data_IF_158768099887
#
_entry.id   IF_158768099887
#
_cell.length_a   1.000
_cell.length_b   1.000
_cell.length_c   1.000
_cell.angle_alpha   90.00
_cell.angle_beta   90.00
_cell.angle_gamma   90.00
#
_symmetry.space_group_name_H-M   'P 1'
#
loop_
_entity.id
_entity.type
_entity.pdbx_description
1 polymer ?
#
# COMPACT_ATOMS: atom_id res chain seq x y z
N UNK A 1 -15.01 -3.28 21.30
CA UNK A 1 -15.90 -1.78 22.18
C UNK A 1 -15.42 -0.49 21.24
N UNK A 2 -15.48 0.51 21.57
CA UNK A 2 -15.19 1.82 21.12
C UNK A 2 -14.74 2.84 22.23
N UNK A 3 -13.51 2.86 22.72
CA UNK A 3 -13.29 3.24 23.61
C UNK A 3 -12.27 4.85 23.14
N UNK A 4 -13.22 6.33 23.70
CA UNK A 4 -12.57 7.31 23.22
C UNK A 4 -12.45 7.96 24.75
N UNK A 5 -11.83 7.50 25.81
CA UNK A 5 -11.79 7.80 26.63
C UNK A 5 -10.31 6.83 27.49
N UNK A 6 -9.73 7.47 28.97
CA UNK A 6 -9.71 6.12 29.73
C UNK A 6 -10.40 5.58 30.86
N UNK A 7 -10.70 4.35 30.40
CA UNK A 7 -11.88 3.58 31.42
C UNK A 7 -11.23 2.75 31.81
N UNK A 8 -11.65 2.17 32.92
CA UNK A 8 -11.39 0.87 33.67
C UNK A 8 -12.50 0.10 33.73
N UNK A 9 -12.36 -1.04 33.77
CA UNK A 9 -12.65 -2.63 33.63
C UNK A 9 -13.19 -2.55 31.77
N UNK A 10 -14.18 -3.63 31.72
CA UNK A 10 -14.58 -4.43 30.70
C UNK A 10 -15.97 -3.83 30.23
N UNK A 11 -15.83 -3.45 28.96
CA UNK A 11 -16.77 -2.49 28.14
C UNK A 11 -17.60 -3.72 27.15
N UNK A 12 -18.41 -3.66 26.41
CA UNK A 12 -19.48 -4.33 26.18
C UNK A 12 -18.72 -3.85 24.32
N UNK A 13 -18.93 -5.31 23.36
CA UNK A 13 -18.90 -4.97 21.80
C UNK A 13 -19.71 -4.07 21.14
N UNK A 14 -19.05 -2.76 20.32
CA UNK A 14 -20.11 -1.74 19.56
C UNK A 14 -20.23 -2.85 18.66
N UNK A 15 -21.05 -2.20 18.28
CA UNK A 15 -21.80 -2.82 16.43
C UNK A 15 -20.78 -2.57 15.32
N UNK A 16 -20.86 -3.14 14.16
CA UNK A 16 -20.20 -2.85 13.02
C UNK A 16 -20.54 -0.99 12.63
N UNK A 17 -22.41 -1.04 12.78
CA UNK A 17 -22.54 0.36 12.56
C UNK A 17 -21.84 1.65 13.43
N UNK A 18 -21.86 1.28 14.54
CA UNK A 18 -21.05 2.07 15.32
C UNK A 18 -19.50 2.56 15.45
N UNK A 19 -18.78 1.10 14.94
CA UNK A 19 -17.58 1.66 14.52
C UNK A 19 -17.31 2.16 13.12
N UNK A 20 -18.11 2.25 12.34
CA UNK A 20 -17.96 2.46 10.81
C UNK A 20 -18.99 4.23 11.22
N UNK A 21 -19.44 4.96 12.51
CA UNK A 21 -20.02 6.35 12.16
C UNK A 21 -19.29 6.93 12.87
N UNK A 22 -18.21 6.52 14.12
CA UNK A 22 -16.70 7.39 14.11
C UNK A 22 -16.14 7.34 13.53
N UNK A 23 -15.63 6.10 12.85
CA UNK A 23 -14.49 6.11 11.64
C UNK A 23 -14.93 7.36 10.61
N UNK A 24 -15.89 7.23 9.93
CA UNK A 24 -16.08 8.05 9.02
C UNK A 24 -16.22 9.84 9.34
N UNK A 25 -16.55 9.71 10.98
CA UNK A 25 -16.75 11.31 11.62
C UNK A 25 -15.53 11.51 11.13
N UNK A 26 -14.47 10.56 11.65
CA UNK A 26 -13.15 10.95 12.36
C UNK A 26 -12.49 10.99 10.93
N UNK A 27 -12.56 10.54 10.00
CA UNK A 27 -12.02 10.37 8.58
C UNK A 27 -12.56 11.79 7.71
N UNK A 28 -13.42 12.20 7.67
CA UNK A 28 -14.06 13.14 6.96
C UNK A 28 -13.51 14.42 7.98
N UNK A 29 -13.76 14.66 9.47
CA UNK A 29 -12.91 15.80 10.04
C UNK A 29 -11.34 15.98 9.63
N UNK A 30 -10.94 14.64 9.21
CA UNK A 30 -9.55 14.72 9.32
C UNK A 30 -9.19 15.63 7.70
N UNK A 31 -9.92 14.71 6.78
CA UNK A 31 -10.01 15.52 5.50
C UNK A 31 -10.57 17.24 5.64
N UNK A 32 -11.52 17.43 6.28
CA UNK A 32 -11.88 18.84 6.22
C UNK A 32 -10.98 19.61 6.68
N UNK A 33 -10.41 19.16 7.74
CA UNK A 33 -9.60 20.30 8.19
C UNK A 33 -8.03 20.03 7.39
N UNK A 34 -7.35 19.31 6.98
CA UNK A 34 -6.55 19.11 5.52
C UNK A 34 -6.81 20.16 4.74
N UNK A 35 -7.88 19.89 3.99
CA UNK A 35 -8.33 20.86 3.18
C UNK A 35 -8.92 22.04 3.20
N UNK A 36 -8.94 22.64 4.47
CA UNK A 36 -9.09 24.13 4.54
C UNK A 36 -7.96 24.56 4.66
N UNK A 37 -6.60 24.35 5.50
CA UNK A 37 -5.36 24.76 5.54
C UNK A 37 -4.27 24.23 4.11
N UNK A 38 -4.90 23.97 3.10
CA UNK A 38 -4.68 23.72 1.96
C UNK A 38 -3.56 22.52 1.93
N UNK A 39 -3.78 21.66 2.89
CA UNK A 39 -2.58 20.61 2.76
C UNK A 39 -3.20 18.80 1.99
N UNK A 40 -3.76 19.04 1.28
CA UNK A 40 -4.29 17.98 0.66
C UNK A 40 -3.31 16.88 0.39
N UNK A 41 -2.34 17.18 -0.31
CA UNK A 41 -0.74 16.35 -0.30
C UNK A 41 0.88 17.30 0.60
N UNK A 42 0.86 17.10 1.12
CA UNK A 42 2.18 17.20 1.49
C UNK A 42 3.91 16.33 0.99
N UNK A 43 4.60 17.35 0.75
CA UNK A 43 5.58 16.72 0.05
C UNK A 43 6.84 15.55 0.56
N UNK A 44 6.37 15.52 2.04
CA UNK A 44 6.84 14.18 2.73
C UNK A 44 5.94 12.98 3.06
N UNK A 45 6.25 11.96 2.13
CA UNK A 45 5.18 10.75 1.84
C UNK A 45 4.89 10.28 3.22
N UNK A 46 5.53 10.46 4.31
CA UNK A 46 5.63 9.71 5.97
C UNK A 46 4.68 10.40 6.22
N UNK A 47 4.70 12.12 6.26
CA UNK A 47 3.45 12.46 6.73
C UNK A 47 1.93 12.04 6.40
N UNK A 48 0.98 12.20 7.21
CA UNK A 48 -0.39 11.98 7.36
C UNK A 48 -1.07 13.76 6.56
N UNK A 49 -1.55 13.25 5.38
CA UNK A 49 -2.05 14.24 4.90
C UNK A 49 -3.57 14.06 4.72
N UNK A 50 -4.32 15.16 3.50
CA UNK A 50 -5.49 14.69 3.47
C UNK A 50 -6.26 13.79 2.22
N UNK A 51 -4.86 13.41 1.80
CA UNK A 51 -5.14 12.76 0.65
C UNK A 51 -4.73 11.01 0.90
N UNK A 52 -4.65 11.06 2.05
CA UNK A 52 -4.41 9.74 3.33
C UNK A 52 -5.97 9.61 3.69
N UNK A 53 -6.58 10.63 4.25
CA UNK A 53 -7.88 11.05 5.05
C UNK A 53 -8.54 10.40 3.53
N UNK A 54 -8.66 10.91 2.34
CA UNK A 54 -9.46 10.13 1.51
C UNK A 54 -9.45 9.52 0.77
N UNK A 55 -7.94 8.64 0.62
CA UNK A 55 -7.52 7.14 0.69
C UNK A 55 -8.90 6.97 1.44
N UNK A 56 -9.03 6.41 2.78
CA UNK A 56 -9.44 5.65 3.91
C UNK A 56 -10.64 5.70 3.88
N UNK A 57 -11.25 7.36 3.47
CA UNK A 57 -13.07 7.47 2.99
C UNK A 57 -13.30 6.79 1.92
N UNK A 58 -12.87 6.76 0.55
CA UNK A 58 -13.02 6.27 -0.46
C UNK A 58 -13.31 4.61 -0.31
N UNK A 59 -12.00 3.98 0.73
CA UNK A 59 -12.13 2.56 0.85
C UNK A 59 -13.65 2.24 1.93
N UNK A 60 -13.86 3.09 3.01
CA UNK A 60 -15.14 2.70 3.58
C UNK A 60 -16.04 2.91 3.38
N UNK A 61 -16.52 4.15 2.17
CA UNK A 61 -17.80 4.17 1.25
C UNK A 61 -17.65 2.93 0.51
N UNK A 62 -17.00 2.49 -0.36
CA UNK A 62 -16.94 1.31 -0.53
C UNK A 62 -17.76 0.24 -0.58
N UNK A 63 -16.54 0.12 0.99
CA UNK A 63 -17.62 -0.98 1.97
C UNK A 63 -18.85 -0.97 2.28
N UNK A 64 -19.61 0.57 2.41
CA UNK A 64 -20.52 0.31 2.38
C UNK A 64 -21.71 0.69 1.62
N UNK A 65 -21.16 0.31 -0.17
CA UNK A 65 -21.95 0.50 -1.33
C UNK A 65 -22.30 2.14 -1.54
N UNK A 66 -21.77 2.72 -0.87
CA UNK A 66 -22.01 4.17 -1.24
C UNK A 66 -20.93 4.74 -2.46
N UNK A 67 -20.99 4.32 -3.79
CA UNK A 67 -20.07 4.42 -4.98
C UNK A 67 -19.71 5.90 -4.90
N UNK A 68 -20.65 6.61 -5.03
CA UNK A 68 -20.67 7.86 -5.33
C UNK A 68 -19.81 9.01 -4.69
N UNK A 69 -19.83 8.62 -3.60
CA UNK A 69 -19.12 9.25 -2.08
C UNK A 69 -17.42 8.74 -2.67
N UNK A 70 -17.90 6.97 -2.79
CA UNK A 70 -16.24 6.74 -3.03
C UNK A 70 -15.62 6.74 -4.18
N UNK A 71 -16.49 6.91 -4.97
CA UNK A 71 -15.63 7.99 -6.37
C UNK A 71 -15.30 9.44 -6.34
N UNK A 72 -15.94 10.43 -5.53
CA UNK A 72 -15.65 11.24 -4.95
C UNK A 72 -14.42 11.19 -4.22
N UNK A 73 -14.29 10.95 -3.26
CA UNK A 73 -12.54 11.00 -2.72
C UNK A 73 -11.48 9.73 -3.18
N UNK A 74 -12.25 8.89 -4.00
CA UNK A 74 -10.99 8.61 -5.20
C UNK A 74 -10.47 9.72 -6.02
N UNK A 75 -11.66 10.77 -6.50
CA UNK A 75 -10.97 11.62 -7.19
C UNK A 75 -10.25 12.67 -6.67
N UNK A 76 -10.33 13.02 -5.43
CA UNK A 76 -9.34 13.67 -4.70
C UNK A 76 -7.61 13.56 -5.03
N UNK A 77 -7.44 12.19 -4.53
CA UNK A 77 -5.95 11.46 -4.43
C UNK A 77 -5.83 11.89 -6.27
N UNK A 78 -6.82 11.18 -7.38
CA UNK A 78 -6.77 11.79 -8.55
C UNK A 78 -5.72 12.83 -9.04
N UNK A 79 -6.55 13.95 -8.34
CA UNK A 79 -6.53 15.60 -8.53
C UNK A 79 -4.96 16.20 -8.02
N UNK A 80 -4.41 15.15 -6.80
CA UNK A 80 -3.64 15.92 -6.23
C UNK A 80 -1.95 14.93 -5.96
N UNK A 81 -2.25 13.66 -6.59
CA UNK A 81 -0.91 12.72 -6.49
C UNK A 81 -0.65 12.59 -7.91
N UNK A 82 0.38 12.29 -8.53
CA UNK A 82 0.85 12.28 -10.21
C UNK A 82 1.07 10.67 -10.03
N UNK A 83 0.61 10.16 -11.17
CA UNK A 83 0.79 8.86 -11.58
C UNK A 83 1.90 8.15 -12.16
N UNK A 84 2.43 7.21 -12.22
CA UNK A 84 3.21 6.36 -12.37
C UNK A 84 2.53 6.06 -14.23
N UNK A 85 3.50 7.07 -15.12
CA UNK A 85 3.01 6.63 -16.40
C UNK A 85 4.44 5.90 -17.43
N UNK A 86 5.04 5.97 -16.93
CA UNK A 86 6.35 4.99 -17.80
C UNK A 86 6.57 3.70 -17.07
N UNK A 87 6.98 2.74 -18.37
CA UNK A 87 7.03 1.33 -18.25
C UNK A 87 8.51 1.10 -17.16
N UNK A 88 9.46 1.83 -17.12
CA UNK A 88 10.99 1.45 -16.17
C UNK A 88 9.71 1.81 -14.77
N UNK A 89 9.48 2.97 -14.76
CA UNK A 89 8.76 3.49 -13.07
C UNK A 89 8.39 1.96 -12.54
N UNK A 90 6.79 1.62 -13.67
CA UNK A 90 6.38 0.52 -12.85
C UNK A 90 7.37 -0.91 -12.39
N UNK A 91 7.98 -0.77 -13.72
CA UNK A 91 8.57 -2.30 -13.39
C UNK A 91 10.13 -2.61 -12.36
N UNK A 92 10.36 -1.07 -11.58
CA UNK A 92 11.17 -0.29 -10.70
C UNK A 92 10.25 -1.50 -9.11
N UNK A 93 9.18 -1.50 -8.83
CA UNK A 93 8.00 -1.84 -8.08
C UNK A 93 8.04 -0.29 -7.04
N UNK A 94 7.57 -0.75 -5.94
CA UNK A 94 7.37 0.15 -5.15
C UNK A 94 8.48 0.10 -3.78
N UNK A 95 9.63 0.03 -4.42
CA UNK A 95 10.74 0.08 -3.49
C UNK A 95 11.52 1.64 -2.83
N UNK A 96 10.82 2.41 -3.36
CA UNK A 96 10.96 3.95 -2.41
C UNK A 96 10.43 5.03 -2.29
N UNK A 97 9.90 5.62 -1.13
CA UNK A 97 9.06 6.55 -0.66
C UNK A 97 8.94 7.61 -1.56
N UNK A 98 10.30 7.80 -2.28
CA UNK A 98 10.29 9.20 -3.34
C UNK A 98 9.36 8.99 -4.69
N UNK A 99 8.90 7.72 -4.86
CA UNK A 99 7.67 7.87 -6.35
C UNK A 99 6.76 8.63 -5.98
N UNK A 100 6.34 9.53 -7.20
CA UNK A 100 5.56 10.34 -7.02
C UNK A 100 4.10 9.89 -6.77
N UNK A 101 3.75 8.57 -6.70
CA UNK A 101 2.54 8.05 -6.99
C UNK A 101 2.35 7.55 -5.15
N UNK A 102 3.37 7.52 -4.40
CA UNK A 102 3.11 7.21 -3.03
C UNK A 102 2.31 8.30 -2.33
N UNK A 103 0.83 7.99 -1.58
CA UNK A 103 0.28 8.65 -1.11
C UNK A 103 0.91 8.99 0.50
N UNK A 104 0.77 7.67 1.09
CA UNK A 104 1.69 7.35 2.45
C UNK A 104 2.37 6.08 2.31
N UNK A 105 3.71 5.91 3.21
CA UNK A 105 4.54 4.69 3.76
C UNK A 105 5.32 5.34 4.79
N UNK A 106 5.57 3.85 5.24
CA UNK A 106 6.41 3.84 6.43
C UNK A 106 8.07 3.91 6.07
N UNK A 107 8.41 4.74 6.61
CA UNK A 107 10.32 4.32 6.15
C UNK A 107 10.96 3.50 6.96
N UNK A 108 11.39 2.40 6.39
CA UNK A 108 11.60 0.61 7.24
C UNK A 108 13.28 1.16 7.06
N UNK A 109 13.70 1.33 8.30
CA UNK A 109 15.33 1.45 8.89
C UNK A 109 15.75 0.51 9.46
N UNK A 110 16.98 0.12 9.47
CA UNK A 110 17.44 -1.13 10.45
C UNK A 110 17.50 -0.76 11.89
N UNK A 111 16.70 0.15 12.49
CA UNK A 111 16.38 0.58 13.66
C UNK A 111 14.52 -0.05 13.87
N UNK A 112 13.64 -0.18 12.74
CA UNK A 112 12.19 -0.16 13.05
C UNK A 112 12.47 -1.65 12.04
N UNK A 113 13.14 -2.33 11.53
CA UNK A 113 12.70 -3.65 10.94
C UNK A 113 13.29 -4.62 11.91
N UNK A 114 13.20 -5.69 11.66
CA UNK A 114 13.17 -6.99 12.62
C UNK A 114 13.60 -8.33 11.34
N UNK A 115 14.73 -8.84 11.36
CA UNK A 115 15.24 -9.76 10.55
C UNK A 115 14.16 -10.75 10.25
N UNK A 116 13.37 -11.44 11.28
CA UNK A 116 12.84 -12.37 10.65
C UNK A 116 11.27 -11.90 10.76
N UNK A 117 10.94 -10.77 10.96
CA UNK A 117 9.70 -10.02 11.35
C UNK A 117 9.06 -9.02 10.10
N UNK A 118 10.04 -8.77 9.51
CA UNK A 118 9.64 -7.81 8.77
C UNK A 118 8.86 -8.51 6.93
N UNK A 119 8.56 -7.53 6.63
CA UNK A 119 8.08 -8.00 4.97
C UNK A 119 9.18 -8.35 4.12
N UNK A 120 10.04 -7.80 4.11
CA UNK A 120 10.88 -7.67 3.12
C UNK A 120 11.62 -9.61 3.57
N UNK A 121 12.10 -9.51 5.18
CA UNK A 121 12.79 -10.71 5.58
C UNK A 121 11.64 -12.28 4.99
N UNK A 122 10.53 -11.71 4.99
CA UNK A 122 9.75 -13.14 4.64
C UNK A 122 9.54 -13.10 2.78
N UNK A 123 9.95 -12.11 2.42
CA UNK A 123 9.62 -11.87 0.94
C UNK A 123 10.46 -11.51 -0.31
N UNK A 124 11.61 -10.93 0.26
CA UNK A 124 12.98 -10.79 -0.08
C UNK A 124 13.68 -11.97 -0.33
N UNK A 125 13.83 -12.52 -1.14
CA UNK A 125 14.65 -14.03 -1.63
C UNK A 125 16.30 -13.59 -2.21
N UNK A 126 16.76 -12.40 -1.89
CA UNK A 126 18.19 -12.01 -2.22
C UNK A 126 18.55 -11.23 -0.96
N UNK A 127 17.62 -10.80 0.21
CA UNK A 127 18.09 -10.30 1.79
C UNK A 127 18.25 -11.58 2.24
N UNK A 128 18.52 -10.98 3.70
CA UNK A 128 19.11 -11.86 4.91
C UNK A 128 18.22 -12.73 5.77
N UNK A 129 16.67 -12.31 5.35
CA UNK A 129 15.55 -13.51 6.19
C UNK A 129 14.70 -15.14 5.66
N UNK A 130 13.99 -15.04 6.12
CA UNK A 130 13.80 -16.12 5.75
C UNK A 130 13.58 -16.36 4.35
N UNK A 131 12.66 -16.08 3.09
CA UNK A 131 12.93 -16.09 1.82
C UNK A 131 14.36 -16.89 1.48
N UNK A 132 15.55 -15.66 2.39
CA UNK A 132 16.71 -16.09 1.62
C UNK A 132 17.14 -17.27 1.88
N UNK A 133 16.71 -17.97 2.91
CA UNK A 133 17.38 -19.13 3.58
C UNK A 133 16.29 -20.46 3.00
N UNK A 134 15.43 -20.28 2.37
CA UNK A 134 14.82 -21.42 1.39
C UNK A 134 13.39 -21.22 1.97
N UNK A 135 13.13 -20.48 2.49
CA UNK A 135 11.29 -20.27 2.55
C UNK A 135 10.94 -19.61 1.75
N UNK A 136 10.85 -19.75 0.42
CA UNK A 136 10.53 -18.97 -0.62
C UNK A 136 9.08 -18.88 -0.92
N UNK A 137 8.68 -17.39 -1.22
CA UNK A 137 7.66 -17.95 -1.40
C UNK A 137 7.20 -17.19 -2.88
N UNK A 138 6.21 -17.58 -3.77
CA UNK A 138 5.71 -17.79 -5.07
C UNK A 138 4.38 -16.95 -5.12
N UNK A 139 4.41 -15.69 -6.42
CA UNK A 139 3.14 -15.63 -6.68
C UNK A 139 2.30 -16.44 -6.78
N UNK A 140 0.85 -16.52 -7.15
CA UNK A 140 0.00 -18.27 -7.27
C UNK A 140 -0.30 -17.71 -8.86
N UNK A 141 0.29 -19.24 -9.61
CA UNK A 141 0.67 -19.11 -11.10
C UNK A 141 -0.73 -18.42 -12.08
N UNK A 142 -1.72 -19.03 -11.73
CA UNK A 142 -3.38 -18.96 -11.87
C UNK A 142 -3.71 -16.71 -11.91
N UNK A 143 -3.11 -16.36 -11.06
CA UNK A 143 -3.00 -15.10 -11.30
C UNK A 143 -2.42 -14.32 -11.95
N UNK A 144 -1.14 -14.37 -12.27
CA UNK A 144 -0.09 -14.09 -13.25
C UNK A 144 -0.49 -14.73 -14.87
N UNK A 145 -1.20 -16.05 -15.24
CA UNK A 145 -1.80 -16.38 -16.01
C UNK A 145 -2.70 -15.27 -16.43
N UNK A 146 -3.47 -15.03 -15.96
CA UNK A 146 -5.36 -14.00 -16.08
C UNK A 146 -4.52 -12.49 -16.20
N UNK A 147 -2.67 -12.31 -16.08
CA UNK A 147 -3.06 -10.80 -16.55
C UNK A 147 -2.74 -11.15 -18.17
N UNK A 148 -3.45 -9.70 -18.56
CA UNK A 148 -2.84 -9.14 -20.44
C UNK A 148 -1.59 -10.02 -20.89
N UNK A 149 -1.40 -10.42 -21.71
CA UNK A 149 -0.29 -10.47 -22.39
C UNK A 149 0.88 -9.29 -22.71
N UNK A 150 -0.39 -8.10 -22.57
CA UNK A 150 0.84 -6.95 -22.52
C UNK A 150 0.68 -6.29 -21.48
N UNK A 151 0.15 -6.64 -20.09
CA UNK A 151 0.78 -6.24 -18.97
C UNK A 151 1.71 -5.91 -18.68
N UNK A 152 2.49 -4.99 -18.61
CA UNK A 152 4.18 -4.98 -17.80
C UNK A 152 4.07 -5.42 -16.48
N UNK A 153 3.51 -5.46 -16.15
CA UNK A 153 3.32 -6.02 -14.19
C UNK A 153 3.62 -7.76 -14.12
N UNK A 154 3.83 -8.22 -15.56
CA UNK A 154 3.71 -9.88 -15.63
C UNK A 154 5.56 -9.73 -15.15
N UNK A 155 6.37 -8.88 -15.59
CA UNK A 155 7.93 -8.98 -15.54
C UNK A 155 7.91 -8.82 -13.71
N UNK A 156 7.04 -8.22 -12.90
CA UNK A 156 7.29 -8.40 -11.31
C UNK A 156 7.61 -10.06 -10.55
N UNK A 157 7.00 -10.97 -11.83
CA UNK A 157 7.07 -12.64 -11.55
C UNK A 157 8.04 -13.25 -12.56
N UNK A 158 8.98 -13.75 -11.58
CA UNK A 158 10.59 -14.46 -12.69
C UNK A 158 9.61 -16.00 -12.67
N UNK A 159 9.49 -15.97 -14.02
CA UNK A 159 9.06 -17.44 -14.53
C UNK A 159 10.70 -18.04 -15.69
N UNK A 160 10.02 -19.32 -15.64
CA UNK A 160 11.04 -20.09 -16.43
C UNK A 160 11.53 -19.15 -17.81
N UNK A 161 10.01 -18.70 -18.85
CA UNK A 161 10.61 -17.82 -19.60
C UNK A 161 10.96 -16.44 -19.65
N UNK A 162 11.35 -16.00 -18.62
CA UNK A 162 11.83 -14.56 -18.12
C UNK A 162 12.94 -14.60 -17.40
N UNK A 163 13.41 -15.47 -16.96
CA UNK A 163 14.46 -15.65 -15.49
C UNK A 163 15.75 -15.22 -16.48
N UNK A 164 15.97 -15.78 -17.83
CA UNK A 164 17.07 -15.07 -18.14
C UNK A 164 17.37 -13.94 -18.62
N UNK A 165 16.85 -13.12 -19.22
CA UNK A 165 16.61 -11.70 -19.37
C UNK A 165 16.34 -10.86 -18.42
N UNK A 166 15.29 -11.11 -16.98
CA UNK A 166 15.22 -10.92 -15.79
C UNK A 166 16.74 -10.45 -15.13
N UNK A 167 17.32 -12.00 -14.97
CA UNK A 167 18.31 -12.13 -14.40
C UNK A 167 19.82 -11.00 -14.93
N UNK A 168 19.58 -10.74 -16.30
CA UNK A 168 20.31 -10.00 -17.13
C UNK A 168 20.30 -8.76 -16.69
N UNK A 169 18.78 -8.30 -16.63
CA UNK A 169 18.60 -6.86 -16.66
C UNK A 169 18.79 -6.46 -15.03
N UNK A 170 18.59 -7.18 -14.09
CA UNK A 170 18.48 -6.88 -12.59
C UNK A 170 19.82 -7.13 -11.53
N UNK A 171 20.79 -7.96 -12.57
CA UNK A 171 21.45 -8.76 -11.53
C UNK A 171 21.62 -9.76 -10.75
N UNK A 172 20.60 -10.36 -11.00
CA UNK A 172 20.27 -11.95 -10.27
C UNK A 172 21.31 -12.91 -10.83
N UNK A 173 21.51 -13.74 -9.93
CA UNK A 173 22.65 -14.53 -9.61
C UNK A 173 22.13 -15.45 -10.93
N UNK A 174 23.07 -15.88 -11.72
CA UNK A 174 22.30 -16.97 -13.24
C UNK A 174 22.36 -18.43 -13.01
N UNK A 175 22.36 -18.61 -11.30
CA UNK A 175 22.63 -20.13 -10.90
C UNK A 175 21.51 -20.38 -9.92
N UNK A 176 20.53 -20.36 -10.20
CA UNK A 176 19.38 -20.73 -9.48
C UNK A 176 18.63 -22.12 -9.93
#
# INVERSE_FOLDING_TARGET
PIVTDVITGDQPRSTVGQVYDLLMSDLKGAYDIFSQLGKLKTADPTDIDGCFAAMYLARAHMIKHEWAEAAKYAQVIIDNVPILTSASDILQGFSSLNLPDIVYGCDITADNSTIYMSWFSQMDMFGDGYAAIGVWRAGFEPTVERMGATDIRRDWFVTPDNYARLSAELGLYPEV
#
